data_IF_296760811350
#
_entry.id   IF_296760811350
#
_cell.length_a   1.000
_cell.length_b   1.000
_cell.length_c   1.000
_cell.angle_alpha   90.00
_cell.angle_beta   90.00
_cell.angle_gamma   90.00
#
_symmetry.space_group_name_H-M   'P 1'
#
loop_
_entity.id
_entity.type
_entity.pdbx_description
1 polymer ?
#
# COMPACT_ATOMS: atom_id res chain seq x y z
N UNK A 1 -19.76 -20.27 22.65
CA UNK A 1 -19.97 -19.95 21.61
C UNK A 1 -18.67 -20.13 21.21
N UNK A 2 -18.31 -20.89 20.11
CA UNK A 2 -17.55 -20.71 18.83
C UNK A 2 -17.22 -19.46 18.29
N UNK A 3 -16.60 -19.07 18.24
CA UNK A 3 -16.35 -17.27 17.51
C UNK A 3 -16.47 -18.10 15.85
N UNK A 4 -17.55 -17.12 15.02
CA UNK A 4 -17.82 -17.11 13.59
C UNK A 4 -16.53 -16.58 12.73
N UNK A 5 -15.90 -17.27 12.57
CA UNK A 5 -15.04 -16.91 11.74
C UNK A 5 -15.20 -15.86 10.47
N UNK A 6 -14.92 -14.97 10.59
CA UNK A 6 -15.22 -13.41 9.56
C UNK A 6 -14.86 -13.61 7.96
N UNK A 7 -13.84 -14.82 7.77
CA UNK A 7 -13.48 -14.73 6.60
C UNK A 7 -13.59 -16.34 5.92
N UNK A 8 -14.33 -15.98 5.19
CA UNK A 8 -14.52 -17.76 4.44
C UNK A 8 -14.16 -18.10 2.74
N UNK A 9 -13.54 -19.29 2.57
CA UNK A 9 -13.33 -19.82 1.42
C UNK A 9 -14.70 -20.26 0.97
N UNK A 10 -14.72 -19.48 -0.31
CA UNK A 10 -16.15 -19.76 -1.17
C UNK A 10 -15.55 -20.50 -2.92
N UNK A 11 -16.30 -21.07 -3.37
CA UNK A 11 -16.43 -21.15 -5.00
C UNK A 11 -17.71 -21.40 -5.42
N UNK A 12 -17.53 -20.87 -6.67
CA UNK A 12 -18.30 -19.99 -7.75
C UNK A 12 -18.53 -21.00 -8.69
N UNK A 13 -19.59 -22.11 -9.18
CA UNK A 13 -19.23 -22.62 -10.65
C UNK A 13 -19.25 -22.27 -12.13
N UNK A 14 -18.47 -22.05 -12.74
CA UNK A 14 -18.13 -21.19 -14.30
C UNK A 14 -18.91 -22.17 -15.20
N UNK A 15 -19.28 -21.56 -16.46
CA UNK A 15 -19.78 -22.57 -17.48
C UNK A 15 -18.50 -23.41 -18.04
N UNK A 16 -17.28 -23.30 -17.81
CA UNK A 16 -16.56 -24.29 -18.49
C UNK A 16 -16.23 -25.39 -17.40
N UNK A 17 -17.43 -25.78 -16.43
CA UNK A 17 -16.87 -26.67 -15.35
C UNK A 17 -15.87 -26.01 -14.16
N UNK A 18 -14.60 -25.15 -14.73
CA UNK A 18 -13.88 -24.81 -13.25
C UNK A 18 -15.19 -24.04 -11.86
N UNK A 19 -14.38 -23.63 -11.24
CA UNK A 19 -14.67 -23.23 -9.99
C UNK A 19 -13.53 -22.10 -9.80
N UNK A 20 -14.40 -20.95 -9.55
CA UNK A 20 -14.08 -19.68 -9.08
C UNK A 20 -13.96 -19.49 -7.90
N UNK A 21 -12.30 -19.04 -7.14
CA UNK A 21 -12.06 -18.72 -6.08
C UNK A 21 -12.54 -17.67 -4.84
N UNK A 22 -13.58 -17.07 -4.16
CA UNK A 22 -13.67 -16.03 -3.50
C UNK A 22 -13.87 -16.03 -2.12
N UNK A 23 -13.17 -15.26 -1.37
CA UNK A 23 -13.49 -15.19 0.03
C UNK A 23 -15.08 -14.14 0.12
N UNK A 24 -15.51 -14.56 1.12
CA UNK A 24 -17.07 -14.30 2.09
C UNK A 24 -16.85 -13.65 3.01
N UNK A 25 -16.68 -12.38 3.18
CA UNK A 25 -16.07 -11.77 4.29
C UNK A 25 -16.95 -10.92 5.20
N UNK A 26 -17.21 -11.15 6.29
CA UNK A 26 -18.15 -10.61 7.44
C UNK A 26 -17.67 -9.90 8.19
N UNK A 27 -17.71 -8.56 8.08
CA UNK A 27 -17.06 -7.21 8.75
C UNK A 27 -18.33 -6.33 9.49
N UNK A 28 -18.27 -5.81 10.64
CA UNK A 28 -19.07 -4.49 10.94
C UNK A 28 -20.63 -4.77 10.05
N UNK A 29 -21.32 -5.79 10.38
CA UNK A 29 -22.37 -5.86 9.92
C UNK A 29 -22.90 -5.95 8.80
N UNK A 30 -21.92 -5.66 7.82
CA UNK A 30 -22.10 -5.91 6.12
C UNK A 30 -21.17 -6.84 5.64
N UNK A 31 -21.34 -7.57 4.54
CA UNK A 31 -21.06 -8.42 4.08
C UNK A 31 -20.06 -8.48 2.27
N UNK A 32 -19.29 -8.63 1.92
CA UNK A 32 -18.10 -8.36 1.43
C UNK A 32 -17.37 -9.83 0.55
N UNK A 33 -17.72 -9.49 -0.57
CA UNK A 33 -16.92 -10.57 -1.57
C UNK A 33 -15.63 -10.51 -2.23
N UNK A 34 -14.52 -11.57 -2.52
CA UNK A 34 -13.09 -10.56 -3.04
C UNK A 34 -13.35 -11.57 -3.72
N UNK A 35 -12.90 -11.82 -5.12
CA UNK A 35 -12.58 -12.39 -6.51
C UNK A 35 -11.19 -13.02 -6.26
N UNK A 36 -10.64 -13.86 -5.93
CA UNK A 36 -9.09 -13.83 -5.50
C UNK A 36 -8.43 -13.86 -7.36
N UNK A 37 -9.38 -14.38 -8.63
CA UNK A 37 -8.50 -15.24 -9.66
C UNK A 37 -8.15 -16.28 -9.42
N UNK A 38 -8.58 -17.02 -8.74
CA UNK A 38 -7.61 -18.43 -8.61
C UNK A 38 -8.99 -19.36 -8.95
N UNK A 39 -8.61 -19.88 -10.14
CA UNK A 39 -9.50 -21.02 -10.23
C UNK A 39 -9.08 -22.95 -10.15
N UNK A 40 -10.28 -23.58 -9.75
CA UNK A 40 -9.73 -25.37 -9.71
C UNK A 40 -10.47 -25.57 -10.82
N UNK A 41 -9.56 -26.67 -11.42
CA UNK A 41 -10.33 -27.34 -12.79
C UNK A 41 -10.62 -28.68 -12.24
N UNK A 42 -11.42 -29.09 -13.43
CA UNK A 42 -12.20 -30.50 -12.85
C UNK A 42 -10.87 -31.04 -12.95
N UNK A 43 -10.65 -32.50 -11.79
CA UNK A 43 -9.45 -33.64 -11.55
C UNK A 43 -9.69 -34.64 -12.91
N UNK A 44 -9.42 -34.63 -13.59
CA UNK A 44 -9.47 -35.56 -14.94
C UNK A 44 -8.06 -36.53 -14.79
N UNK A 45 -7.15 -35.68 -14.42
CA UNK A 45 -5.68 -36.37 -14.46
C UNK A 45 -5.02 -35.82 -12.62
N UNK A 46 -4.24 -36.97 -12.63
CA UNK A 46 -3.50 -36.70 -11.54
C UNK A 46 -2.67 -35.34 -10.94
N UNK A 47 -1.80 -34.96 -12.22
CA UNK A 47 -1.29 -33.22 -12.65
C UNK A 47 -2.88 -32.03 -12.41
N UNK A 48 -3.79 -32.73 -12.61
CA UNK A 48 -5.19 -31.82 -12.08
C UNK A 48 -5.40 -31.06 -10.57
N UNK A 49 -4.82 -32.52 -10.05
CA UNK A 49 -5.15 -32.62 -8.09
C UNK A 49 -4.11 -31.73 -7.98
N UNK A 50 -2.43 -31.99 -8.76
CA UNK A 50 -1.71 -31.44 -7.99
C UNK A 50 -1.67 -29.68 -8.12
N UNK A 51 -2.37 -29.17 -8.84
CA UNK A 51 -2.35 -27.99 -9.59
C UNK A 51 -3.49 -27.25 -8.64
N UNK A 52 -4.44 -28.16 -8.52
CA UNK A 52 -5.56 -27.94 -7.62
C UNK A 52 -5.09 -27.50 -6.07
N UNK A 53 -4.28 -28.21 -5.62
CA UNK A 53 -3.98 -28.49 -4.37
C UNK A 53 -3.10 -27.09 -3.91
N UNK A 54 -2.18 -26.73 -5.13
CA UNK A 54 -1.02 -25.64 -4.79
C UNK A 54 -1.84 -24.15 -4.79
N UNK A 55 -3.09 -24.24 -5.81
CA UNK A 55 -4.54 -22.97 -5.66
C UNK A 55 -4.71 -22.98 -4.44
N UNK A 56 -5.06 -23.88 -4.16
CA UNK A 56 -5.77 -24.05 -2.46
C UNK A 56 -5.30 -23.44 -1.56
N UNK A 57 -3.76 -24.57 -1.69
CA UNK A 57 -2.77 -23.64 -0.80
C UNK A 57 -2.36 -21.89 -0.50
N UNK A 58 -2.27 -21.31 -1.72
CA UNK A 58 -2.98 -20.05 -2.29
C UNK A 58 -3.42 -19.26 -1.58
N UNK A 59 -4.81 -19.56 -1.80
CA UNK A 59 -6.19 -19.63 -2.07
C UNK A 59 -6.19 -19.19 0.03
N UNK A 60 -5.62 -19.86 1.08
CA UNK A 60 -5.66 -20.20 2.13
C UNK A 60 -4.92 -19.09 2.88
N UNK A 61 -3.62 -19.49 2.11
CA UNK A 61 -2.82 -18.16 2.26
C UNK A 61 -3.51 -16.59 2.82
N UNK A 62 -3.87 -16.63 1.11
CA UNK A 62 -4.56 -14.99 0.84
C UNK A 62 -5.78 -15.39 1.93
N UNK A 63 -6.26 -15.65 2.47
CA UNK A 63 -7.79 -15.95 3.78
C UNK A 63 -7.25 -15.84 4.86
N UNK A 64 -5.77 -16.23 5.36
CA UNK A 64 -5.30 -16.14 6.53
C UNK A 64 -4.34 -14.39 6.44
N UNK A 65 -4.39 -14.39 5.53
CA UNK A 65 -3.76 -13.08 5.66
C UNK A 65 -4.89 -11.61 5.62
N UNK A 66 -6.06 -12.44 5.19
CA UNK A 66 -7.27 -11.49 5.56
C UNK A 66 -7.79 -11.25 6.92
N UNK A 67 -7.50 -12.55 7.74
CA UNK A 67 -7.90 -12.68 8.79
C UNK A 67 -7.18 -11.73 10.06
N UNK A 68 -5.41 -11.67 9.21
CA UNK A 68 -4.86 -10.86 10.47
C UNK A 68 -5.31 -9.15 9.95
N UNK A 69 -5.21 -9.09 8.51
CA UNK A 69 -5.77 -7.65 8.31
C UNK A 69 -6.84 -7.07 9.06
N UNK A 70 -8.48 -7.83 8.97
CA UNK A 70 -9.33 -7.53 10.26
C UNK A 70 -9.21 -7.52 11.31
N UNK A 71 -8.19 -8.12 11.82
CA UNK A 71 -8.04 -8.29 13.16
C UNK A 71 -7.27 -7.14 13.77
N UNK A 72 -6.40 -6.69 12.78
CA UNK A 72 -5.13 -5.33 13.12
C UNK A 72 -6.51 -4.06 12.85
N UNK A 73 -7.52 -4.16 11.74
CA UNK A 73 -8.55 -3.06 11.49
C UNK A 73 -8.98 -2.99 13.10
N UNK A 74 -9.71 -3.92 14.02
CA UNK A 74 -10.29 -4.05 15.31
C UNK A 74 -9.56 -3.44 16.08
N UNK A 75 -7.86 -3.79 15.94
CA UNK A 75 -7.58 -3.45 16.82
C UNK A 75 -6.65 -1.79 16.74
N UNK A 76 -7.34 -0.99 15.98
CA UNK A 76 -7.16 0.49 14.87
C UNK A 76 -6.07 0.50 14.43
N UNK A 77 -5.45 -0.83 13.17
CA UNK A 77 -4.58 -0.39 12.27
C UNK A 77 -5.74 -0.34 11.02
N UNK A 78 -6.07 0.32 10.45
CA UNK A 78 -7.22 0.46 9.57
C UNK A 78 -6.42 -0.65 8.44
N UNK A 79 -7.68 -0.92 7.83
CA UNK A 79 -7.93 -1.76 6.74
C UNK A 79 -7.12 -0.44 5.34
N UNK A 80 -6.28 -1.46 5.10
CA UNK A 80 -5.73 -0.25 3.83
C UNK A 80 -6.24 -1.26 2.54
N UNK A 81 -7.62 -1.05 2.23
CA UNK A 81 -8.51 -1.63 1.05
C UNK A 81 -8.60 -0.37 0.50
N UNK A 82 -7.61 0.10 -0.21
CA UNK A 82 -8.14 1.14 -1.37
C UNK A 82 -6.22 1.77 -1.79
N UNK A 83 -5.51 1.10 -0.91
CA UNK A 83 -4.21 2.07 -0.85
C UNK A 83 -3.46 1.61 -2.58
N UNK A 84 -3.76 0.23 -2.89
CA UNK A 84 -3.08 0.16 -3.61
C UNK A 84 -2.62 0.99 -5.04
N UNK A 85 -3.32 2.25 -5.17
CA UNK A 85 -3.56 2.49 -6.32
C UNK A 85 -3.15 4.06 -6.25
N UNK A 86 -2.82 4.88 -5.49
CA UNK A 86 -2.36 6.38 -4.74
C UNK A 86 -1.25 6.39 -4.84
N UNK A 87 -0.64 7.61 -5.95
CA UNK A 87 0.68 7.55 -5.80
C UNK A 87 1.03 9.18 -4.88
N UNK A 88 2.43 8.88 -4.44
CA UNK A 88 3.23 9.75 -3.51
C UNK A 88 2.69 11.33 -4.17
N UNK A 89 2.69 11.48 -5.50
CA UNK A 89 2.43 12.90 -6.20
C UNK A 89 1.40 13.03 -6.30
N UNK A 90 0.02 12.15 -6.15
CA UNK A 90 -1.27 12.54 -5.71
C UNK A 90 -1.61 13.26 -4.39
N UNK A 91 -0.78 12.14 -3.35
CA UNK A 91 -1.15 12.52 -2.03
C UNK A 91 -0.44 13.97 -1.55
N UNK A 92 0.96 14.13 -2.12
CA UNK A 92 1.42 15.43 -1.97
C UNK A 92 0.65 16.62 -2.38
N UNK A 93 -0.17 16.59 -3.82
CA UNK A 93 -0.92 17.56 -4.45
C UNK A 93 -2.01 17.74 -3.50
N UNK A 94 -3.19 16.79 -3.03
CA UNK A 94 -3.67 16.66 -1.86
C UNK A 94 -3.50 17.53 -0.54
N UNK A 95 -2.73 17.29 -0.34
CA UNK A 95 -2.03 17.72 1.22
C UNK A 95 -1.65 19.04 0.82
N UNK A 96 -1.01 19.56 -0.23
CA UNK A 96 -0.99 20.94 -0.90
C UNK A 96 -2.00 21.84 -1.32
N UNK A 97 -3.03 21.46 -2.03
CA UNK A 97 -4.30 21.67 -1.92
C UNK A 97 -4.91 22.37 -0.56
N UNK A 98 -4.74 21.17 0.07
CA UNK A 98 -5.42 21.81 1.64
C UNK A 98 -4.78 22.59 2.19
N UNK A 99 -3.46 22.70 2.61
CA UNK A 99 -2.53 23.60 3.16
C UNK A 99 -2.99 24.72 2.48
N UNK A 100 -2.55 25.08 1.32
CA UNK A 100 -3.24 26.33 0.50
C UNK A 100 -4.71 26.66 1.24
N UNK A 101 -5.73 25.88 0.82
CA UNK A 101 -7.15 26.52 1.21
C UNK A 101 -7.31 27.06 3.17
N UNK A 102 -5.82 26.10 3.61
CA UNK A 102 -6.17 26.91 5.18
C UNK A 102 -4.96 28.07 5.26
N UNK A 103 -5.06 28.56 4.31
CA UNK A 103 -4.10 29.62 4.48
C UNK A 103 -2.48 29.37 4.52
N UNK A 104 -1.66 28.15 4.62
CA UNK A 104 -0.86 28.10 4.59
C UNK A 104 0.30 27.58 3.39
N UNK A 105 0.13 29.05 2.78
CA UNK A 105 0.64 28.84 1.20
C UNK A 105 2.26 28.53 1.39
N UNK A 106 3.04 28.58 2.47
CA UNK A 106 4.30 28.49 1.97
C UNK A 106 4.49 27.05 1.97
N UNK A 107 4.11 26.61 3.43
CA UNK A 107 3.75 25.03 3.00
C UNK A 107 3.62 24.31 1.55
N UNK A 108 2.18 25.15 1.43
CA UNK A 108 2.13 24.51 0.05
C UNK A 108 3.20 24.02 -1.09
N UNK A 109 3.51 25.87 -1.34
CA UNK A 109 5.00 26.31 -2.42
C UNK A 109 5.81 25.03 -1.98
N UNK A 110 6.46 24.38 -1.07
CA UNK A 110 7.60 23.55 -0.20
C UNK A 110 7.01 22.23 -0.70
N UNK A 111 5.59 21.78 -0.25
CA UNK A 111 4.88 20.34 -1.17
C UNK A 111 4.90 20.27 -2.26
N UNK A 112 5.13 21.53 -3.41
CA UNK A 112 4.74 21.53 -4.90
C UNK A 112 6.07 21.36 -5.41
N UNK A 113 7.40 21.87 -4.28
CA UNK A 113 8.50 21.71 -5.19
C UNK A 113 9.38 20.52 -4.67
N UNK A 114 9.02 20.08 -3.59
CA UNK A 114 8.93 18.29 -3.52
C UNK A 114 8.61 17.39 -4.30
N UNK A 115 7.53 17.25 -4.40
CA UNK A 115 6.35 17.02 -5.58
C UNK A 115 7.33 17.16 -6.95
N UNK A 116 7.91 18.37 -7.10
CA UNK A 116 8.69 18.16 -8.76
C UNK A 116 10.22 17.51 -8.46
N UNK A 117 10.89 17.43 -7.71
CA UNK A 117 11.52 16.42 -7.54
C UNK A 117 11.37 14.81 -7.59
N UNK A 118 10.35 14.52 -6.87
CA UNK A 118 9.68 13.15 -6.89
C UNK A 118 9.27 12.65 -8.18
N UNK A 119 9.05 13.77 -9.14
CA UNK A 119 8.19 13.69 -10.61
C UNK A 119 9.66 12.89 -11.53
N UNK A 120 10.73 14.06 -11.12
CA UNK A 120 11.61 13.60 -12.52
C UNK A 120 12.59 12.83 -11.52
N UNK A 121 12.24 11.86 -10.49
CA UNK A 121 13.07 11.00 -9.58
C UNK A 121 12.18 9.71 -9.59
N UNK A 122 10.97 9.74 -9.76
CA UNK A 122 10.16 8.37 -9.94
C UNK A 122 8.59 8.53 -9.70
N UNK A 123 7.53 9.45 -11.19
CA UNK A 123 6.21 9.66 -11.19
C UNK A 123 5.26 9.13 -10.63
N UNK A 124 5.69 7.61 -11.04
CA UNK A 124 4.53 6.81 -10.60
C UNK A 124 4.64 5.24 -9.53
N UNK A 125 5.47 6.65 -8.34
CA UNK A 125 5.72 5.36 -7.46
C UNK A 125 4.61 4.79 -6.31
N UNK A 126 3.80 4.10 -6.31
CA UNK A 126 3.00 3.97 -5.40
C UNK A 126 3.16 4.28 -3.95
N UNK A 127 1.90 4.87 -3.20
CA UNK A 127 2.40 5.12 -1.26
C UNK A 127 2.27 3.36 -0.80
N UNK A 128 2.32 2.80 -1.33
CA UNK A 128 2.65 1.63 -0.58
C UNK A 128 3.98 0.62 -1.39
N UNK A 129 4.68 1.01 -2.25
CA UNK A 129 6.09 0.46 -2.75
C UNK A 129 7.38 1.61 -2.19
N UNK A 130 6.76 2.58 -1.58
CA UNK A 130 7.98 3.42 -0.62
C UNK A 130 8.19 2.49 0.47
N UNK A 131 9.48 2.30 0.60
CA UNK A 131 10.32 1.76 1.60
C UNK A 131 11.62 2.45 1.69
N UNK A 132 12.72 1.85 2.60
CA UNK A 132 14.21 2.43 2.58
C UNK A 132 14.66 2.73 1.65
N UNK A 133 14.82 1.71 0.51
CA UNK A 133 15.25 1.96 -1.01
C UNK A 133 14.96 2.67 -2.05
N UNK A 134 13.60 3.24 -1.56
CA UNK A 134 13.25 4.10 -2.52
C UNK A 134 13.91 5.91 -1.81
N UNK A 135 13.85 5.75 -0.08
CA UNK A 135 14.18 7.00 0.26
C UNK A 135 15.47 7.05 -0.03
N UNK A 136 16.31 6.34 0.30
CA UNK A 136 17.78 6.39 0.24
C UNK A 136 18.11 6.93 -1.61
N UNK A 137 17.25 5.94 -2.72
CA UNK A 137 17.66 6.75 -4.08
C UNK A 137 16.96 8.07 -4.21
N UNK A 138 16.40 8.63 -3.73
CA UNK A 138 15.63 9.57 -3.70
C UNK A 138 16.93 10.77 -3.06
N UNK A 139 17.26 10.36 -2.42
CA UNK A 139 18.22 11.11 -1.71
C UNK A 139 19.61 11.62 -2.67
N UNK A 140 19.98 10.50 -2.90
CA UNK A 140 21.01 10.08 -3.95
C UNK A 140 20.75 10.83 -5.51
N UNK A 141 19.77 10.76 -5.86
CA UNK A 141 19.34 11.42 -6.78
C UNK A 141 19.08 13.01 -7.21
N UNK A 142 18.94 13.68 -5.39
CA UNK A 142 18.32 14.99 -4.92
C UNK A 142 20.16 16.07 -4.68
N UNK A 143 21.09 14.65 -4.48
CA UNK A 143 22.66 15.06 -4.68
C UNK A 143 23.26 15.34 -5.70
N UNK A 144 22.74 14.51 -6.84
CA UNK A 144 23.09 14.77 -8.62
C UNK A 144 22.60 15.76 -9.27
N UNK A 145 21.45 16.54 -8.70
CA UNK A 145 21.12 17.62 -8.94
C UNK A 145 22.24 18.82 -9.36
N UNK A 146 22.65 19.72 -9.77
CA UNK A 146 23.64 20.58 -10.12
C UNK A 146 23.15 21.74 -9.64
N UNK A 147 22.29 22.09 -9.32
CA UNK A 147 21.21 23.11 -8.86
C UNK A 147 21.08 22.89 -7.66
N UNK A 148 21.17 21.84 -6.54
CA UNK A 148 21.18 21.65 -5.33
C UNK A 148 22.22 21.26 -4.15
N UNK A 149 23.25 22.70 -4.44
CA UNK A 149 24.65 22.17 -4.10
C UNK A 149 24.85 22.39 -2.57
N UNK A 150 23.17 22.53 -1.46
CA UNK A 150 23.58 22.50 0.14
C UNK A 150 22.32 21.49 0.71
N UNK A 151 23.36 20.36 1.55
CA UNK A 151 23.36 19.31 1.88
C UNK A 151 22.12 19.86 2.96
N UNK A 152 21.89 21.13 3.69
CA UNK A 152 20.87 21.67 4.00
C UNK A 152 19.85 21.67 3.08
N UNK A 153 19.65 21.78 2.54
CA UNK A 153 18.59 22.07 1.57
C UNK A 153 18.09 20.39 0.66
N UNK A 154 19.10 19.42 1.00
CA UNK A 154 18.90 18.08 0.72
C UNK A 154 18.00 17.46 1.76
N UNK A 155 18.67 17.88 3.55
CA UNK A 155 18.06 17.53 4.43
C UNK A 155 16.65 18.12 4.78
N UNK A 156 16.46 19.16 4.05
CA UNK A 156 15.19 19.76 4.10
C UNK A 156 14.21 19.17 3.46
N UNK A 157 14.53 18.76 2.09
CA UNK A 157 13.54 17.60 0.85
C UNK A 157 13.34 16.66 1.99
N UNK A 158 14.25 15.98 2.91
CA UNK A 158 14.25 14.53 3.41
C UNK A 158 13.13 14.68 4.42
N UNK A 159 13.44 15.60 5.61
CA UNK A 159 12.47 16.36 6.20
C UNK A 159 11.28 16.47 6.14
N UNK A 160 10.92 17.05 4.90
CA UNK A 160 9.58 17.04 4.02
C UNK A 160 8.86 16.10 3.82
N UNK A 161 9.68 15.11 3.26
CA UNK A 161 9.18 13.67 2.71
C UNK A 161 8.99 12.95 4.12
N UNK A 162 9.83 12.91 4.98
CA UNK A 162 9.85 12.13 6.33
C UNK A 162 7.86 12.82 7.14
N UNK A 163 8.26 13.97 7.22
CA UNK A 163 6.71 14.76 7.26
C UNK A 163 4.74 14.39 6.79
N UNK A 164 5.65 13.89 5.17
CA UNK A 164 4.77 13.35 4.67
C UNK A 164 4.46 12.19 4.60
N UNK A 165 5.27 11.35 4.57
CA UNK A 165 5.20 10.09 5.00
C UNK A 165 3.99 9.48 6.43
N UNK A 166 4.88 10.35 7.20
CA UNK A 166 3.80 10.03 8.60
C UNK A 166 2.67 10.85 8.52
N UNK A 167 2.49 11.80 7.84
CA UNK A 167 0.62 11.79 7.35
C UNK A 167 0.12 10.69 6.45
N UNK A 168 0.81 10.31 6.10
CA UNK A 168 0.27 8.95 5.42
C UNK A 168 0.05 7.94 6.12
N UNK A 169 0.77 7.36 7.30
CA UNK A 169 0.62 6.76 8.50
C UNK A 169 -0.73 6.93 8.68
N UNK A 170 -0.47 8.52 9.68
CA UNK A 170 -2.00 8.49 10.46
C UNK A 170 -3.10 8.65 9.34
N UNK A 171 -3.08 8.74 8.28
CA UNK A 171 -4.58 8.70 7.29
C UNK A 171 -4.95 7.15 7.21
N UNK A 172 -3.82 6.07 7.16
CA UNK A 172 -3.62 4.99 7.18
C UNK A 172 -3.60 4.62 5.79
N UNK A 173 -2.89 5.74 5.10
CA UNK A 173 -2.31 5.21 3.90
C UNK A 173 -1.39 4.19 3.21
N UNK A 174 -0.28 4.26 4.36
CA UNK A 174 0.64 3.26 4.70
C UNK A 174 0.62 2.80 6.17
N UNK A 175 1.52 1.43 6.17
CA UNK A 175 1.27 1.15 7.46
C UNK A 175 2.47 1.41 8.52
N UNK A 176 3.45 1.49 7.78
CA UNK A 176 4.82 2.51 8.61
C UNK A 176 5.37 3.41 7.46
N UNK A 177 6.00 4.49 8.44
CA UNK A 177 7.04 5.47 7.46
C UNK A 177 8.56 4.61 7.26
N UNK A 178 9.12 4.74 6.14
CA UNK A 178 10.09 3.89 6.00
C UNK A 178 11.71 4.75 6.04
N UNK A 179 11.17 6.11 6.41
CA UNK A 179 12.39 7.38 7.01
C UNK A 179 12.83 6.74 8.24
N UNK A 180 11.32 5.85 9.40
CA UNK A 180 11.71 5.79 10.65
C UNK A 180 13.15 4.52 10.71
N UNK A 181 13.15 3.95 9.78
CA UNK A 181 14.41 2.77 9.32
C UNK A 181 15.65 2.99 9.08
N UNK A 182 15.56 4.52 8.38
CA UNK A 182 16.88 5.06 8.31
C UNK A 182 17.94 5.12 9.29
N UNK A 183 19.11 5.12 9.68
CA UNK A 183 20.04 5.55 10.30
C UNK A 183 20.75 7.23 10.16
N UNK A 184 21.05 7.49 10.97
CA UNK A 184 21.75 8.92 11.25
C UNK A 184 22.44 9.23 10.23
N UNK A 185 23.18 8.71 9.65
CA UNK A 185 24.19 8.53 8.34
C UNK A 185 23.46 8.39 7.07
N UNK A 186 22.12 8.39 6.94
CA UNK A 186 21.42 8.05 5.46
C UNK A 186 20.72 8.76 5.45
N UNK A 187 20.66 9.90 6.46
CA UNK A 187 19.43 11.11 6.70
C UNK A 187 20.47 11.98 5.64
#
# INVERSE_FOLDING_TARGET
MKAKEPVKLRFKKLSNANLSIYLDIYYKGKRYYEFLKLYLTPERFPEDRDKNRITLRLANSIKAQRIIDLQNEIYGVRMINGLGKKTLLEFLSELSTDKSAHGDKAYSLRLRSLANHLRDYMPQCLLKDIDTGFVKGFIAHLRKQPYLKSDFTIHGYYRLLNVTLNKAVKKGLILSNPCSLLDTDEK
#
